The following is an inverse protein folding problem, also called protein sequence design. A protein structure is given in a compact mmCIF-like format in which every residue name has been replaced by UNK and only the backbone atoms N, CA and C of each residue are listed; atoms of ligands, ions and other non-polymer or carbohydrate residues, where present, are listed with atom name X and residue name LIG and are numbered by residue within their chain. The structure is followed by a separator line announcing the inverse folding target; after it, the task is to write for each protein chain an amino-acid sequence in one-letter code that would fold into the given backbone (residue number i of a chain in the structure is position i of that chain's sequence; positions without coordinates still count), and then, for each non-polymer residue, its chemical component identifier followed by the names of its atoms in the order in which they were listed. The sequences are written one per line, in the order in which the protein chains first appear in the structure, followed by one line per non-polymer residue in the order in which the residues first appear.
data_IF_897697697654
#
_entry.id   IF_897697697654
#
_cell.length_a   1.000
_cell.length_b   1.000
_cell.length_c   1.000
_cell.angle_alpha   90.00
_cell.angle_beta   90.00
_cell.angle_gamma   90.00
#
_symmetry.space_group_name_H-M   'P 1'
#
loop_
_entity.id
_entity.type
_entity.pdbx_description
1 polymer ?
#
# COMPACT_ATOMS: atom_id res chain seq x y z
N UNK A 1 -21.03 -18.31 21.18
CA UNK A 1 -19.67 -19.47 20.55
C UNK A 1 -20.10 -19.33 19.35
N UNK A 2 -19.03 -18.40 18.36
CA UNK A 2 -19.61 -18.11 16.81
C UNK A 2 -17.81 -19.10 16.47
N UNK A 3 -17.65 -20.07 15.61
CA UNK A 3 -16.44 -20.91 15.10
C UNK A 3 -15.82 -19.85 13.89
N UNK A 4 -14.38 -20.03 14.32
CA UNK A 4 -13.65 -19.33 13.76
C UNK A 4 -13.28 -20.69 12.52
N UNK A 5 -13.74 -20.07 11.12
CA UNK A 5 -13.50 -21.02 10.24
C UNK A 5 -12.24 -20.66 9.39
N UNK A 6 -11.57 -21.30 8.97
CA UNK A 6 -9.59 -21.22 8.42
C UNK A 6 -10.37 -20.29 7.21
N UNK A 7 -8.56 -19.12 7.26
CA UNK A 7 -9.02 -18.06 6.88
C UNK A 7 -9.18 -18.14 5.42
N UNK A 8 -10.68 -17.03 5.17
CA UNK A 8 -11.14 -17.09 3.64
C UNK A 8 -9.75 -15.76 3.11
N UNK A 9 -10.44 -16.42 1.69
CA UNK A 9 -9.41 -16.05 0.43
C UNK A 9 -8.94 -14.33 1.12
N UNK A 10 -7.65 -14.11 1.26
CA UNK A 10 -7.03 -12.64 0.80
C UNK A 10 -6.62 -12.15 -0.03
N UNK A 11 -7.28 -10.88 -0.42
CA UNK A 11 -6.60 -10.46 -1.96
C UNK A 11 -6.31 -8.46 -1.33
N UNK A 12 -5.25 -8.05 -2.31
CA UNK A 12 -5.27 -7.02 -2.29
C UNK A 12 -5.94 -6.05 -3.26
N UNK A 13 -6.32 -4.98 -2.75
CA UNK A 13 -7.14 -4.05 -3.39
C UNK A 13 -6.82 -2.06 -3.17
N UNK A 14 -7.06 -1.60 -4.31
CA UNK A 14 -7.24 -0.23 -4.27
C UNK A 14 -8.53 0.44 -4.31
N UNK A 15 -9.22 0.91 -3.35
CA UNK A 15 -10.37 1.17 -3.51
C UNK A 15 -10.68 2.77 -4.15
N UNK A 16 -11.92 2.69 -4.48
CA UNK A 16 -12.25 4.52 -4.78
C UNK A 16 -13.37 4.63 -5.11
N UNK A 17 -13.62 5.89 -4.95
CA UNK A 17 -13.43 6.91 -5.03
C UNK A 17 -11.95 7.21 -3.63
N UNK A 18 -11.30 8.07 -3.63
CA UNK A 18 -10.42 8.91 -2.54
C UNK A 18 -11.12 8.62 -1.26
N UNK A 19 -12.10 9.28 -1.69
CA UNK A 19 -12.65 9.91 -0.04
C UNK A 19 -12.94 8.44 0.24
N UNK A 20 -13.69 8.01 -0.18
CA UNK A 20 -14.31 6.52 0.44
C UNK A 20 -13.03 5.89 0.88
N UNK A 21 -11.88 5.78 0.18
CA UNK A 21 -10.79 5.40 0.82
C UNK A 21 -10.56 5.78 2.34
N UNK A 22 -10.51 6.81 2.16
CA UNK A 22 -10.04 8.03 3.48
C UNK A 22 -10.81 7.43 4.35
N UNK A 23 -12.20 7.29 4.09
CA UNK A 23 -13.43 6.98 5.61
C UNK A 23 -13.03 5.45 6.03
N UNK A 24 -13.09 4.78 4.93
CA UNK A 24 -12.60 3.29 5.24
C UNK A 24 -11.09 3.44 6.19
N UNK A 25 -10.25 3.92 5.58
CA UNK A 25 -8.64 4.02 6.59
C UNK A 25 -9.09 3.77 7.82
N UNK A 26 -10.13 5.38 7.87
CA UNK A 26 -9.79 5.75 8.89
C UNK A 26 -11.10 4.44 10.25
N UNK A 27 -12.02 4.18 9.70
CA UNK A 27 -12.71 3.23 10.52
C UNK A 27 -12.35 2.14 10.63
N UNK A 28 -11.12 1.36 9.80
CA UNK A 28 -9.85 0.52 10.24
C UNK A 28 -9.28 0.75 10.92
N UNK A 29 -8.31 1.95 10.77
CA UNK A 29 -7.44 2.46 11.76
C UNK A 29 -7.52 2.68 13.43
N UNK A 30 -8.90 3.15 13.76
CA UNK A 30 -9.38 3.47 15.01
C UNK A 30 -9.49 2.09 15.78
N UNK A 31 -10.07 1.11 14.84
CA UNK A 31 -10.04 -0.52 15.63
C UNK A 31 -8.90 -0.74 16.40
N UNK A 32 -7.50 -0.23 16.66
CA UNK A 32 -6.55 -0.82 16.95
C UNK A 32 -6.59 0.82 18.27
N UNK A 33 -6.13 0.69 19.44
CA UNK A 33 -5.82 1.39 20.16
C UNK A 33 -4.40 2.16 20.30
N UNK A 34 -3.75 1.66 19.47
CA UNK A 34 -2.28 2.42 19.02
C UNK A 34 -2.67 3.72 18.07
N UNK A 35 -3.75 3.67 17.17
CA UNK A 35 -4.18 4.27 16.41
C UNK A 35 -5.35 5.65 17.47
N UNK A 36 -6.01 4.86 17.97
CA UNK A 36 -6.96 5.49 18.84
C UNK A 36 -6.62 6.89 19.90
N UNK A 37 -5.23 6.66 19.67
CA UNK A 37 -3.87 7.86 20.88
C UNK A 37 -3.27 8.73 19.80
N UNK A 38 -3.80 8.48 18.42
CA UNK A 38 -2.98 9.61 17.84
C UNK A 38 -4.10 10.70 17.52
N UNK A 39 -3.65 11.91 17.22
CA UNK A 39 -4.76 12.88 17.53
C UNK A 39 -5.37 13.16 15.91
N UNK A 40 -6.57 13.20 15.92
CA UNK A 40 -7.36 13.03 14.07
C UNK A 40 -6.46 13.44 13.01
N UNK A 41 -6.15 15.08 13.41
CA UNK A 41 -5.73 15.74 12.52
C UNK A 41 -4.20 15.09 12.07
N UNK A 42 -3.53 14.40 13.05
CA UNK A 42 -2.53 13.83 12.12
C UNK A 42 -2.75 12.39 11.46
N UNK A 43 -3.26 11.76 11.73
CA UNK A 43 -3.47 10.50 11.05
C UNK A 43 -4.59 10.83 9.65
N UNK A 44 -5.11 11.94 10.04
CA UNK A 44 -6.08 12.69 8.87
C UNK A 44 -4.90 13.16 7.71
N UNK A 45 -3.83 13.66 8.14
CA UNK A 45 -2.69 13.92 7.07
C UNK A 45 -1.91 13.33 6.28
N UNK A 46 -1.75 12.44 7.41
CA UNK A 46 -1.01 10.77 6.72
C UNK A 46 -1.56 9.84 5.50
N UNK A 47 -3.00 9.88 6.49
CA UNK A 47 -3.88 9.41 4.90
C UNK A 47 -4.29 10.27 3.81
N UNK A 48 -4.19 11.87 3.95
CA UNK A 48 -4.36 12.21 2.25
C UNK A 48 -3.19 12.31 1.97
N UNK A 49 -2.29 12.04 2.55
CA UNK A 49 -1.20 12.16 1.88
C UNK A 49 -0.63 10.80 1.00
N UNK A 50 -1.00 9.47 1.72
CA UNK A 50 -0.36 8.08 0.87
C UNK A 50 -1.81 8.37 -0.16
N UNK A 51 -3.35 8.45 0.21
CA UNK A 51 -4.56 8.30 -0.60
C UNK A 51 -4.23 9.24 -1.05
N UNK A 52 -4.07 10.70 -1.67
CA UNK A 52 -3.71 11.43 -2.60
C UNK A 52 -2.58 10.98 -3.72
N UNK A 53 -1.90 10.42 -3.57
CA UNK A 53 -1.01 9.68 -3.92
C UNK A 53 -1.15 8.27 -4.75
N UNK A 54 -1.93 7.81 -4.73
CA UNK A 54 -2.23 6.84 -4.72
C UNK A 54 -1.30 5.40 -3.93
N UNK A 55 -0.73 5.85 -3.34
CA UNK A 55 0.53 5.04 -2.70
C UNK A 55 0.00 4.47 -1.14
N UNK A 56 -1.21 3.40 -1.36
CA UNK A 56 -1.60 2.96 -0.17
C UNK A 56 -2.61 1.70 -0.89
N UNK A 57 -2.57 0.56 -0.02
CA UNK A 57 -3.53 -0.93 -0.63
C UNK A 57 -4.27 -1.38 1.04
N UNK A 58 -5.16 -1.85 0.66
CA UNK A 58 -6.07 -2.05 1.45
C UNK A 58 -5.90 -3.81 1.48
N UNK A 59 -6.24 -5.15 2.23
CA UNK A 59 -6.46 -6.56 1.90
C UNK A 59 -7.85 -6.75 2.72
N UNK A 60 -8.86 -7.15 1.64
CA UNK A 60 -9.72 -7.64 2.48
C UNK A 60 -9.68 -9.33 2.02
N UNK A 61 -11.28 -9.53 2.96
CA UNK A 61 -10.88 -11.00 2.96
C UNK A 61 -12.41 -11.23 1.62
N UNK A 62 -12.99 -12.29 1.55
CA UNK A 62 -14.08 -12.71 0.69
C UNK A 62 -15.33 -11.69 0.83
N UNK A 63 -15.13 -11.69 2.11
CA UNK A 63 -16.83 -10.72 2.50
C UNK A 63 -16.57 -9.23 2.51
N UNK A 64 -15.42 -8.54 1.33
CA UNK A 64 -15.24 -6.88 1.17
C UNK A 64 -15.03 -6.72 2.56
N UNK A 65 -14.60 -7.66 3.64
CA UNK A 65 -14.23 -6.34 5.28
C UNK A 65 -12.58 -6.30 5.09
N UNK A 66 -12.33 -5.03 5.35
CA UNK A 66 -11.02 -4.73 5.54
C UNK A 66 -10.44 -5.58 6.76
N UNK A 67 -8.84 -5.87 6.26
CA UNK A 67 -8.12 -6.77 7.37
C UNK A 67 -7.07 -6.86 7.61
N UNK A 68 -6.30 -5.35 6.67
CA UNK A 68 -5.11 -4.56 6.60
C UNK A 68 -4.81 -3.64 5.85
N UNK A 69 -4.16 -2.44 6.12
CA UNK A 69 -4.32 -1.46 5.65
C UNK A 69 -2.68 -1.00 5.24
N UNK A 70 -1.83 -0.47 4.49
CA UNK A 70 -0.59 0.08 4.27
C UNK A 70 -0.94 1.32 3.57
N UNK A 71 -0.33 2.46 4.09
CA UNK A 71 0.03 3.70 3.48
C UNK A 71 1.91 3.93 3.32
N UNK A 72 2.42 4.34 2.16
CA UNK A 72 3.29 5.00 2.07
C UNK A 72 4.09 6.15 1.24
N UNK A 73 5.10 6.31 1.36
CA UNK A 73 5.51 7.70 0.65
C UNK A 73 6.78 6.73 -0.24
N UNK A 74 7.46 7.68 -1.56
CA UNK A 74 8.86 7.59 -1.62
C UNK A 74 9.18 8.58 -1.71
N UNK A 75 10.29 8.57 -1.15
CA UNK A 75 11.24 9.86 -0.64
C UNK A 75 12.41 9.43 -1.24
N UNK A 76 13.41 10.67 -0.58
CA UNK A 76 14.89 10.73 -0.67
C UNK A 76 15.35 10.09 0.32
N UNK A 77 16.46 9.79 0.02
CA UNK A 77 17.48 8.74 1.76
C UNK A 77 17.76 9.93 2.93
N UNK A 78 17.77 11.31 2.13
CA UNK A 78 17.85 12.31 3.16
C UNK A 78 16.46 12.69 4.09
N UNK A 79 15.28 12.67 3.68
CA UNK A 79 14.21 12.92 3.82
C UNK A 79 13.84 12.01 4.37
N UNK A 80 14.22 10.22 4.29
CA UNK A 80 14.23 9.06 5.23
C UNK A 80 15.02 9.13 6.19
N UNK A 81 15.98 9.61 6.02
CA UNK A 81 16.92 9.44 7.63
C UNK A 81 16.45 10.71 8.29
N UNK A 82 15.96 11.58 8.30
CA UNK A 82 15.23 12.89 9.11
C UNK A 82 14.27 12.16 9.43
N UNK A 83 13.03 11.86 8.52
CA UNK A 83 12.12 11.27 8.90
C UNK A 83 12.28 10.37 10.54
N UNK A 84 13.42 9.42 10.04
CA UNK A 84 13.67 8.05 11.29
C UNK A 84 13.81 8.58 12.14
N UNK A 85 14.94 9.68 12.32
CA UNK A 85 15.47 10.88 13.69
C UNK A 85 14.26 11.89 14.27
N UNK A 86 14.06 12.63 13.44
CA UNK A 86 13.40 13.98 14.04
C UNK A 86 11.91 13.71 14.80
N UNK A 87 11.55 12.59 14.25
CA UNK A 87 10.31 12.15 14.51
C UNK A 87 8.84 13.27 13.72
N UNK A 88 9.52 13.81 12.52
CA UNK A 88 8.81 14.92 12.04
C UNK A 88 7.76 13.84 11.36
N UNK A 89 6.82 14.26 10.39
CA UNK A 89 5.45 13.77 9.36
C UNK A 89 6.28 14.15 8.06
N UNK A 90 6.02 12.92 7.17
CA UNK A 90 6.50 13.35 6.19
C UNK A 90 5.44 13.94 5.20
N UNK A 91 5.69 14.88 4.15
CA UNK A 91 4.53 15.70 3.59
C UNK A 91 5.17 15.25 2.12
N UNK A 92 3.86 16.04 1.20
CA UNK A 92 4.05 16.03 -0.22
C UNK A 92 5.39 16.67 -0.88
N UNK A 93 6.03 17.21 0.00
CA UNK A 93 7.06 17.82 -0.31
C UNK A 93 8.65 17.49 -0.15
N UNK A 94 8.30 15.80 0.79
CA UNK A 94 9.29 14.91 0.69
C UNK A 94 9.16 14.21 -0.46
N UNK A 95 8.54 13.88 -1.31
CA UNK A 95 8.15 13.26 -2.23
C UNK A 95 9.44 13.44 -3.50
N UNK A 96 10.44 12.48 -3.44
CA UNK A 96 11.50 12.46 -4.23
C UNK A 96 11.32 11.05 -5.71
N UNK A 97 12.56 11.77 -6.41
CA UNK A 97 12.88 11.17 -7.82
C UNK A 97 14.47 11.62 -7.85
N UNK A 98 15.38 10.14 -7.42
CA UNK A 98 14.34 9.05 -8.29
C UNK A 98 13.76 8.35 -6.95
N UNK A 99 12.57 7.22 -6.98
CA UNK A 99 11.86 7.11 -6.34
C UNK A 99 12.34 5.23 -5.79
N UNK A 100 13.47 5.84 -5.04
CA UNK A 100 14.73 4.68 -4.20
C UNK A 100 14.72 4.10 -3.00
N UNK A 101 13.74 5.05 -2.50
CA UNK A 101 13.62 4.86 -0.87
C UNK A 101 11.93 5.15 -0.37
N UNK A 102 11.09 4.08 0.14
CA UNK A 102 9.99 3.86 0.21
C UNK A 102 9.81 3.82 1.91
N UNK A 103 8.85 4.82 2.20
CA UNK A 103 8.92 5.10 3.82
C UNK A 103 7.72 4.55 4.23
N UNK A 104 7.24 3.79 4.94
CA UNK A 104 5.85 3.19 5.61
C UNK A 104 5.45 3.93 6.52
N UNK A 105 4.21 4.73 6.25
CA UNK A 105 3.76 6.20 7.41
C UNK A 105 2.82 4.78 8.59
N UNK A 106 1.92 4.48 7.56
CA UNK A 106 1.01 3.58 8.02
C UNK A 106 0.82 2.22 7.99
N UNK A 107 0.50 1.20 8.89
CA UNK A 107 0.77 -0.27 8.90
C UNK A 107 -0.32 -1.10 9.98
N UNK A 108 -1.19 -1.23 9.42
CA UNK A 108 -2.06 -2.36 10.50
C UNK A 108 -2.70 -3.92 9.82
N UNK A 109 -2.25 -4.59 10.48
CA UNK A 109 -2.64 -6.14 9.72
C UNK A 109 -3.40 -6.63 11.15
N UNK A 110 -4.95 -7.00 10.96
CA UNK A 110 -5.54 -7.92 11.90
C UNK A 110 -4.80 -8.87 12.55
N UNK A 111 -4.18 -9.71 11.86
CA UNK A 111 -3.40 -11.30 12.01
C UNK A 111 -1.89 -11.63 11.02
N UNK A 112 -1.36 -12.39 11.54
CA UNK A 112 -0.18 -12.58 11.09
C UNK A 112 0.27 -12.97 9.60
N UNK A 113 -1.07 -13.79 9.11
CA UNK A 113 -1.30 -14.27 7.45
C UNK A 113 -1.76 -12.95 6.71
N UNK A 114 -2.49 -11.88 7.25
CA UNK A 114 -2.65 -10.58 6.30
C UNK A 114 -1.25 -9.63 6.42
N UNK A 115 -0.30 -9.85 7.76
CA UNK A 115 0.57 -9.36 7.56
C UNK A 115 1.53 -9.64 6.48
N UNK A 116 2.00 -11.06 6.27
CA UNK A 116 2.54 -11.71 5.01
C UNK A 116 1.89 -11.55 3.84
N UNK A 117 0.55 -11.19 3.58
CA UNK A 117 -0.10 -11.01 2.17
C UNK A 117 0.09 -9.51 1.74
N UNK A 118 -0.02 -8.33 2.91
CA UNK A 118 0.85 -7.21 3.19
C UNK A 118 2.21 -7.32 2.41
N UNK A 119 3.19 -7.99 3.31
CA UNK A 119 4.34 -7.88 2.43
C UNK A 119 4.44 -8.40 0.95
N UNK A 120 3.68 -9.67 0.67
CA UNK A 120 3.77 -9.65 -0.78
C UNK A 120 2.87 -8.89 -1.48
N UNK A 121 2.17 -8.09 -1.30
CA UNK A 121 1.39 -6.97 -1.91
C UNK A 121 2.03 -5.47 -1.86
N UNK A 122 2.69 -4.89 -0.75
CA UNK A 122 3.68 -3.71 -0.80
C UNK A 122 4.92 -3.94 -2.27
N UNK A 123 5.59 -5.23 -2.11
CA UNK A 123 6.57 -5.51 -2.90
C UNK A 123 5.78 -5.37 -4.42
N UNK A 124 4.83 -5.68 -5.30
CA UNK A 124 4.26 -5.46 -5.49
C UNK A 124 4.06 -3.83 -6.79
N UNK A 125 4.29 -3.33 -5.36
CA UNK A 125 3.44 -2.04 -5.92
C UNK A 125 5.16 -1.17 -6.04
N UNK A 126 5.95 -1.60 -5.49
CA UNK A 126 7.24 -0.62 -5.07
C UNK A 126 7.65 -0.48 -6.48
N UNK A 127 8.43 0.55 -7.36
CA UNK A 127 9.14 0.44 -8.31
C UNK A 127 10.36 -0.33 -8.46
N UNK A 128 10.58 -1.12 -9.01
CA UNK A 128 12.05 -1.92 -9.38
C UNK A 128 12.79 -1.47 -9.01
N UNK A 129 13.08 -0.28 -8.81
CA UNK A 129 14.14 0.66 -8.48
C UNK A 129 14.31 0.60 -6.96
N UNK A 130 13.74 0.51 -6.20
CA UNK A 130 13.23 0.55 -4.36
C UNK A 130 14.59 -0.14 -3.77
N UNK A 131 15.24 0.63 -3.22
CA UNK A 131 16.80 0.11 -2.67
C UNK A 131 16.19 -0.39 -1.45
N UNK A 132 15.54 0.55 -0.77
CA UNK A 132 15.55 0.73 1.06
C UNK A 132 13.73 1.04 0.97
N UNK A 133 13.40 -0.12 2.17
CA UNK A 133 11.92 0.02 2.87
C UNK A 133 12.20 0.79 4.27
N UNK A 134 12.15 2.23 4.47
CA UNK A 134 11.72 2.41 5.83
C UNK A 134 10.85 2.81 6.68
N UNK A 135 10.77 2.09 8.26
CA UNK A 135 9.44 1.68 8.82
C UNK A 135 9.74 2.78 10.47
N UNK A 136 9.14 2.98 11.20
CA UNK A 136 8.59 3.29 12.23
C UNK A 136 7.94 2.22 13.46
N UNK A 137 8.32 1.75 14.17
CA UNK A 137 7.30 0.56 15.17
C UNK A 137 7.08 1.01 16.17
N UNK A 138 6.17 1.92 17.00
CA UNK A 138 5.69 2.49 17.95
C UNK A 138 5.51 0.81 18.70
N UNK A 139 6.06 1.26 20.31
CA UNK A 139 5.62 0.48 21.22
C UNK A 139 4.74 0.77 22.23
N UNK A 140 4.81 0.02 22.92
CA UNK A 140 3.19 0.57 24.19
C UNK A 140 3.87 1.10 25.17
N UNK A 141 5.31 1.45 25.23
CA UNK A 141 5.97 1.87 26.22
C UNK A 141 6.20 3.17 25.34
N UNK A 142 5.97 3.77 24.43
CA UNK A 142 6.29 5.05 23.80
C UNK A 142 7.36 5.17 22.83
N UNK A 143 8.31 3.86 23.04
CA UNK A 143 9.73 3.58 22.18
C UNK A 143 9.18 3.68 21.32
N UNK A 144 9.85 4.28 19.80
CA UNK A 144 10.06 4.32 19.19
C UNK A 144 11.32 3.48 18.24
N UNK A 145 11.09 2.07 17.74
CA UNK A 145 12.32 1.40 16.62
C UNK A 145 12.13 2.26 15.53
N UNK A 146 13.02 2.37 15.18
CA UNK A 146 13.10 2.86 13.64
C UNK A 146 13.85 1.34 12.62
N UNK A 147 13.02 0.85 11.26
CA UNK A 147 13.27 0.20 11.35
C UNK A 147 14.05 0.57 9.55
N UNK A 148 15.09 -0.17 9.07
CA UNK A 148 15.58 -0.24 7.62
C UNK A 148 16.00 -1.58 7.35
N UNK A 149 15.28 -1.87 6.06
CA UNK A 149 15.43 -2.92 5.11
C UNK A 149 15.56 -2.77 4.22
N UNK A 150 17.01 -3.00 3.92
CA UNK A 150 17.23 -3.38 1.90
C UNK A 150 16.36 -4.22 1.39
N UNK A 151 16.16 -3.53 0.28
CA UNK A 151 15.41 -4.29 -0.88
C UNK A 151 16.11 -4.79 -2.01
N UNK A 152 16.73 -6.57 -2.13
CA UNK A 152 16.90 -6.85 -3.08
C UNK A 152 16.23 -6.53 -5.12
N UNK A 153 16.59 -6.21 -5.84
CA UNK A 153 15.62 -6.25 -6.92
C UNK A 153 15.10 -7.47 -7.33
N UNK A 154 15.23 -8.45 -7.00
CA UNK A 154 14.31 -9.82 -7.14
C UNK A 154 13.14 -10.10 -6.33
N UNK A 155 13.52 -9.50 -5.26
CA UNK A 155 12.30 -9.21 -4.10
C UNK A 155 11.24 -8.61 -5.10
N UNK A 156 11.10 -7.41 -5.95
CA UNK A 156 10.26 -6.45 -6.14
C UNK A 156 9.83 -7.51 -7.38
N UNK A 157 8.91 -7.68 -7.74
CA UNK A 157 8.02 -8.43 -8.80
C UNK A 157 7.21 -7.20 -8.81
N UNK A 158 7.97 -7.15 -10.67
CA UNK A 158 5.90 -6.59 -11.16
C UNK A 158 4.90 -6.72 -10.99
N UNK A 159 3.98 -6.21 -10.58
CA UNK A 159 2.43 -7.32 -10.69
C UNK A 159 2.06 -7.17 -12.05
N UNK A 160 1.98 -8.90 -12.32
CA UNK A 160 1.24 -8.87 -13.29
C UNK A 160 0.35 -8.46 -14.40
N UNK A 161 1.13 -8.43 -15.32
CA UNK A 161 -0.10 -7.64 -16.62
C UNK A 161 -1.35 -8.75 -16.87
N UNK A 162 -2.72 -8.08 -16.10
CA UNK A 162 -3.83 -9.07 -16.75
C UNK A 162 -5.09 -8.75 -15.75
N UNK A 163 -5.86 -8.60 -16.31
CA UNK A 163 -7.04 -8.56 -15.13
C UNK A 163 -8.14 -7.53 -15.76
N UNK A 164 -8.21 -6.90 -16.53
CA UNK A 164 -9.93 -6.39 -17.33
C UNK A 164 -10.42 -5.37 -16.89
N UNK A 165 -11.42 -4.65 -17.48
CA UNK A 165 -12.09 -5.11 -18.59
C UNK A 165 -11.83 -3.67 -19.81
N UNK A 166 -11.59 -4.26 -21.26
CA UNK A 166 -12.18 -3.48 -22.28
C UNK A 166 -12.64 -4.02 -23.36
N UNK A 167 -13.96 -4.12 -23.28
CA UNK A 167 -14.31 -4.70 -24.98
C UNK A 167 -14.10 -3.77 -26.06
N UNK A 168 -13.57 -3.75 -27.11
CA UNK A 168 -13.48 -3.58 -28.56
C UNK A 168 -14.36 -4.71 -29.03
N UNK A 169 -15.59 -4.34 -29.68
CA UNK A 169 -15.45 -3.28 -30.70
C UNK A 169 -15.24 -3.92 -31.82
N UNK A 170 -16.18 -3.98 -32.83
CA UNK A 170 -15.83 -4.61 -34.43
C UNK A 170 -14.53 -4.89 -34.44
N UNK A 171 -14.22 -6.08 -35.24
CA UNK A 171 -13.73 -6.55 -36.79
C UNK A 171 -14.44 -6.67 -37.99
N UNK A 172 -13.98 -5.17 -38.43
CA UNK A 172 -14.40 -5.15 -39.69
C UNK A 172 -13.80 -6.26 -40.70
N UNK A 173 -14.68 -5.91 -41.98
CA UNK A 173 -13.95 -7.78 -42.42
C UNK A 173 -12.66 -7.32 -43.49
N UNK A 174 -12.30 -8.59 -42.98
CA UNK A 174 -10.68 -8.62 -43.91
C UNK A 174 -10.93 -8.65 -45.82
N UNK A 175 -10.18 -7.79 -46.20
CA UNK A 175 -9.87 -7.67 -47.87
C UNK A 175 -9.35 -9.15 -48.16
N UNK A 176 -9.86 -9.49 -48.93
CA UNK A 176 -9.86 -11.02 -50.06
C UNK A 176 -8.15 -10.97 -50.72
N UNK A 177 -7.62 -11.85 -50.24
CA UNK A 177 -6.40 -12.05 -51.14
C UNK A 177 -6.73 -12.47 -52.41
N UNK A 178 -6.51 -11.66 -53.50
CA UNK A 178 -6.44 -12.74 -54.91
C UNK A 178 -5.19 -12.33 -55.56
N UNK A 179 -4.78 -14.15 -55.61
CA UNK A 179 -3.16 -14.39 -56.31
C UNK A 179 -3.90 -14.57 -58.34
N UNK A 180 -2.98 -14.32 -59.10
CA UNK A 180 -2.90 -15.15 -60.18
C UNK A 180 -3.71 -14.01 -61.42
N UNK A 181 -3.52 -13.75 -62.38
CA UNK A 181 -2.21 -13.97 -63.31
C UNK A 181 -1.39 -12.66 -64.03
#
# INVERSE_FOLDING_TARGET
MAGTGPGGRLRDATMRPPHAALGRAVEFLLEAPEFQRIAFGQIARLLIGCIGRGSYMFIVDEGQRIQGFCGWAMVSRDSAEAWLRDNRDLTQQDDARPRDVCAVNLWKAARPEVNSAMIGALRRRLPAGTRLVVARRFYRDGRIRPIRMPVAPHQLRPAAPGGGPGGDAAAGPRPARGQGD
#
